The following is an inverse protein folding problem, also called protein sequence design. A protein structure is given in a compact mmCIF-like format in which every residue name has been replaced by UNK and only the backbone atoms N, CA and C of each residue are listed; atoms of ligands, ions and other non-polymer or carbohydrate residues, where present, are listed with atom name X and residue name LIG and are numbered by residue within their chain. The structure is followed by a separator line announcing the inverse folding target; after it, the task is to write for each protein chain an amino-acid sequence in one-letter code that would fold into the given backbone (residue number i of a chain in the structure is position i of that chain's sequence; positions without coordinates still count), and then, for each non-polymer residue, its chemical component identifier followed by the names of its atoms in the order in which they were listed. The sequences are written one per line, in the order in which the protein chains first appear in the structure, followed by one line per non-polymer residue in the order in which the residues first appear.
data_IF_528648704923
#
_entry.id   IF_528648704923
#
_cell.length_a   1.000
_cell.length_b   1.000
_cell.length_c   1.000
_cell.angle_alpha   90.00
_cell.angle_beta   90.00
_cell.angle_gamma   90.00
#
_symmetry.space_group_name_H-M   'P 1'
#
loop_
_entity.id
_entity.type
_entity.pdbx_description
1 polymer ?
#
# COMPACT_ATOMS: atom_id res chain seq x y z
N UNK A 1 41.44 -1.15 -4.63
CA UNK A 1 40.10 -0.78 -5.31
C UNK A 1 39.50 -1.92 -6.04
N UNK A 2 40.35 -3.38 -6.04
CA UNK A 2 39.87 -4.06 -6.65
C UNK A 2 39.00 -5.76 -5.16
N UNK A 3 39.14 -4.99 -4.22
CA UNK A 3 38.55 -5.91 -3.11
C UNK A 3 37.22 -4.66 -3.13
N UNK A 4 36.78 -3.53 -2.91
CA UNK A 4 35.73 -2.86 -2.88
C UNK A 4 34.87 -2.92 -3.97
N UNK A 5 35.55 -2.95 -5.60
CA UNK A 5 34.71 -3.34 -6.66
C UNK A 5 33.72 -4.96 -6.57
N UNK A 6 35.13 -5.66 -6.10
CA UNK A 6 34.52 -7.50 -6.15
C UNK A 6 33.65 -7.26 -5.34
N UNK A 7 33.14 -6.30 -3.78
CA UNK A 7 32.06 -6.83 -3.10
C UNK A 7 30.96 -5.54 -3.60
N UNK A 8 31.22 -5.17 -4.81
CA UNK A 8 29.97 -4.14 -5.09
C UNK A 8 29.23 -5.08 -6.42
N UNK A 9 30.36 -5.50 -7.16
CA UNK A 9 29.54 -6.32 -8.45
C UNK A 9 29.34 -7.80 -7.17
N UNK A 10 29.56 -8.12 -6.65
CA UNK A 10 29.73 -9.33 -5.84
C UNK A 10 27.82 -8.90 -5.12
N UNK A 11 28.07 -7.78 -4.38
CA UNK A 11 26.60 -7.40 -3.94
C UNK A 11 25.61 -7.30 -4.85
N UNK A 12 25.71 -6.93 -5.79
CA UNK A 12 24.53 -6.61 -7.32
C UNK A 12 24.26 -7.93 -7.79
N UNK A 13 25.20 -8.95 -8.11
CA UNK A 13 25.01 -10.18 -8.26
C UNK A 13 23.80 -11.13 -7.45
N UNK A 14 24.43 -11.37 -6.10
CA UNK A 14 23.35 -11.39 -4.98
C UNK A 14 22.30 -10.32 -4.84
N UNK A 15 22.15 -9.84 -5.08
CA UNK A 15 21.17 -8.65 -4.86
C UNK A 15 19.84 -8.73 -6.20
N UNK A 16 20.64 -9.04 -7.46
CA UNK A 16 19.39 -9.72 -8.56
C UNK A 16 19.43 -11.02 -8.19
N UNK A 17 20.09 -12.15 -7.83
CA UNK A 17 19.92 -13.01 -7.83
C UNK A 17 18.67 -13.29 -6.15
N UNK A 18 18.69 -12.49 -4.86
CA UNK A 18 17.56 -12.38 -4.31
C UNK A 18 16.00 -11.89 -4.85
N UNK A 19 16.18 -11.06 -5.63
CA UNK A 19 15.07 -10.43 -6.33
C UNK A 19 14.51 -11.42 -7.26
N UNK A 20 15.35 -11.98 -8.19
CA UNK A 20 14.45 -13.24 -9.31
C UNK A 20 14.38 -14.55 -8.58
N UNK A 21 14.60 -14.71 -7.49
CA UNK A 21 14.70 -16.04 -6.66
C UNK A 21 14.41 -15.95 -5.36
N UNK A 22 13.00 -14.90 -5.48
CA UNK A 22 12.58 -14.58 -4.05
C UNK A 22 11.50 -15.62 -3.62
N UNK A 23 11.28 -15.57 -2.60
CA UNK A 23 10.80 -16.84 -1.82
C UNK A 23 11.73 -18.35 -1.88
N UNK A 24 11.53 -18.81 -3.03
CA UNK A 24 13.16 -20.28 -3.01
C UNK A 24 14.83 -19.75 -2.29
N UNK A 25 14.67 -18.83 -2.34
CA UNK A 25 16.08 -18.71 -1.13
C UNK A 25 15.15 -18.50 0.07
N UNK A 26 14.54 -17.41 0.62
CA UNK A 26 14.05 -17.17 1.50
C UNK A 26 13.84 -19.18 2.23
N UNK A 27 12.63 -20.14 1.28
CA UNK A 27 12.64 -21.34 1.66
C UNK A 27 13.82 -22.39 2.17
N UNK A 28 15.03 -21.80 1.56
CA UNK A 28 16.30 -22.62 1.77
C UNK A 28 17.02 -22.19 2.53
N UNK A 29 16.69 -20.82 3.14
CA UNK A 29 17.30 -19.99 4.43
C UNK A 29 16.54 -20.00 5.63
N UNK A 30 15.88 -20.67 5.59
CA UNK A 30 14.69 -20.82 6.63
C UNK A 30 15.22 -20.76 7.74
N UNK A 31 16.48 -21.60 7.90
CA UNK A 31 16.95 -21.97 9.30
C UNK A 31 18.18 -20.52 9.98
N UNK A 32 18.16 -19.92 8.85
CA UNK A 32 18.44 -18.01 9.16
C UNK A 32 17.39 -17.17 9.78
N UNK A 33 16.16 -17.67 9.19
CA UNK A 33 15.15 -16.51 9.41
C UNK A 33 14.74 -16.29 10.92
N UNK A 34 15.20 -16.59 11.95
CA UNK A 34 14.93 -16.64 12.97
C UNK A 34 14.99 -15.27 13.37
N UNK A 35 16.50 -14.36 12.49
CA UNK A 35 16.60 -12.72 12.46
C UNK A 35 15.94 -12.00 11.48
N UNK A 36 15.60 -12.91 10.64
CA UNK A 36 14.26 -11.78 9.77
C UNK A 36 13.17 -11.41 10.24
N UNK A 37 12.42 -12.56 10.57
CA UNK A 37 11.60 -12.34 11.49
C UNK A 37 10.99 -11.34 12.73
N UNK A 38 12.48 -11.60 13.30
CA UNK A 38 12.57 -10.44 14.44
C UNK A 38 12.94 -9.29 14.08
N UNK A 39 13.35 -8.81 12.72
CA UNK A 39 14.22 -7.65 11.84
C UNK A 39 12.58 -7.01 11.19
N UNK A 40 11.71 -7.73 11.07
CA UNK A 40 10.65 -6.65 10.18
C UNK A 40 10.86 -6.87 8.70
N UNK A 41 11.60 -7.73 8.07
CA UNK A 41 12.74 -7.50 6.83
C UNK A 41 13.47 -7.16 7.03
N UNK A 42 13.57 -5.72 7.66
CA UNK A 42 15.14 -4.88 7.88
C UNK A 42 16.81 -5.49 7.82
N UNK A 43 16.68 -6.64 7.74
CA UNK A 43 17.62 -7.89 7.61
C UNK A 43 17.45 -8.92 6.47
N UNK A 44 16.45 -9.00 5.57
CA UNK A 44 16.41 -9.46 4.19
C UNK A 44 17.17 -9.40 3.32
N UNK A 45 17.74 -10.63 3.07
CA UNK A 45 18.53 -11.04 2.04
C UNK A 45 19.20 -9.98 0.80
N UNK A 46 18.26 -9.49 0.38
CA UNK A 46 17.81 -7.95 -1.13
C UNK A 46 18.77 -7.02 -0.19
N UNK A 47 18.18 -6.81 1.01
CA UNK A 47 18.71 -5.53 2.18
C UNK A 47 20.12 -5.90 2.30
N UNK A 48 20.55 -6.70 2.96
CA UNK A 48 22.02 -7.28 3.06
C UNK A 48 22.68 -7.14 1.54
N UNK A 49 22.04 -7.68 0.56
CA UNK A 49 22.98 -7.42 -0.86
C UNK A 49 23.24 -6.24 -1.31
N UNK A 50 21.94 -5.18 -0.91
CA UNK A 50 22.31 -4.34 -1.78
C UNK A 50 23.01 -3.10 -0.85
N UNK A 51 22.82 -3.26 0.44
CA UNK A 51 24.19 -2.84 1.40
C UNK A 51 25.79 -3.01 0.81
N UNK A 52 25.74 -4.28 0.79
CA UNK A 52 27.27 -4.97 0.49
C UNK A 52 27.90 -4.17 -0.72
N UNK A 53 26.65 -4.00 -1.77
CA UNK A 53 27.23 -3.51 -3.23
C UNK A 53 27.35 -1.80 -2.98
N UNK A 54 26.66 -1.12 -2.20
CA UNK A 54 26.56 -0.01 -2.13
C UNK A 54 27.75 0.53 -1.22
N UNK A 55 28.33 -0.06 0.18
CA UNK A 55 29.43 -0.10 0.19
C UNK A 55 30.72 -0.54 -0.42
N UNK A 56 30.60 -1.44 -1.45
CA UNK A 56 31.93 -1.90 -2.60
C UNK A 56 31.76 -0.91 -4.13
N UNK A 57 30.93 -0.17 -4.72
CA UNK A 57 30.60 0.46 -5.41
C UNK A 57 31.12 1.92 -4.61
N UNK A 58 30.42 2.63 -3.36
CA UNK A 58 30.74 3.63 -2.79
C UNK A 58 32.20 3.92 -1.96
N UNK A 59 32.66 2.80 -1.67
CA UNK A 59 34.07 2.66 -1.40
C UNK A 59 35.01 2.91 -2.77
N UNK A 60 34.40 2.21 -3.57
CA UNK A 60 35.53 2.02 -4.94
C UNK A 60 36.12 3.22 -4.97
N UNK A 61 34.63 3.90 -5.72
CA UNK A 61 34.42 5.74 -6.03
C UNK A 61 35.02 6.61 -5.50
N UNK A 62 34.98 5.98 -4.24
CA UNK A 62 36.27 7.43 -3.22
C UNK A 62 37.60 7.01 -3.12
N UNK A 63 37.92 5.77 -3.08
CA UNK A 63 39.44 5.30 -3.42
C UNK A 63 40.29 5.59 -4.64
N UNK A 64 39.09 5.20 -5.79
CA UNK A 64 39.70 5.76 -7.33
C UNK A 64 39.42 7.37 -7.49
N UNK A 65 38.96 7.75 -6.85
CA UNK A 65 38.78 9.31 -7.13
C UNK A 65 39.28 10.39 -6.51
N UNK A 66 39.48 9.71 -5.46
CA UNK A 66 40.40 10.53 -4.04
C UNK A 66 41.84 10.72 -4.00
N UNK A 67 41.91 8.79 -3.64
CA UNK A 67 43.06 8.32 -2.92
C UNK A 67 43.73 8.49 -1.54
N UNK A 68 42.44 8.93 -0.72
CA UNK A 68 42.49 9.22 0.78
C UNK A 68 42.93 7.99 1.67
N UNK A 69 43.00 7.07 0.47
CA UNK A 69 43.14 5.24 1.80
C UNK A 69 41.86 4.99 1.61
N UNK A 70 41.87 3.63 2.15
CA UNK A 70 41.04 2.81 2.54
C UNK A 70 39.83 2.91 3.73
N UNK A 71 40.49 3.95 5.04
CA UNK A 71 39.37 4.21 5.97
C UNK A 71 38.71 5.32 5.46
N UNK A 72 38.47 6.40 4.69
CA UNK A 72 37.59 7.32 4.06
C UNK A 72 36.68 6.90 3.13
N UNK A 73 37.54 5.50 2.50
CA UNK A 73 37.01 4.79 1.70
C UNK A 73 35.71 3.86 2.03
N UNK A 74 35.58 3.52 2.92
CA UNK A 74 34.70 2.26 3.59
C UNK A 74 34.08 3.07 4.44
N UNK A 75 34.57 4.68 5.34
CA UNK A 75 33.48 5.34 5.79
C UNK A 75 32.28 5.93 3.98
N UNK A 76 32.67 5.97 3.69
CA UNK A 76 32.26 6.51 2.58
C UNK A 76 30.71 5.54 1.58
N UNK A 77 31.62 4.49 1.65
CA UNK A 77 30.70 3.46 1.33
C UNK A 77 29.41 3.09 2.48
N UNK A 78 29.94 3.13 3.85
CA UNK A 78 28.96 2.76 5.08
C UNK A 78 27.73 3.66 4.63
N UNK A 79 28.06 4.95 4.68
CA UNK A 79 27.46 6.31 4.03
C UNK A 79 26.42 6.12 3.30
N UNK A 80 26.93 5.50 1.95
CA UNK A 80 26.42 5.75 0.99
C UNK A 80 25.56 4.80 0.93
N UNK A 81 25.57 3.08 1.62
CA UNK A 81 24.70 2.07 2.27
C UNK A 81 23.59 2.98 2.86
N UNK A 82 24.05 3.40 3.80
CA UNK A 82 22.80 3.71 5.23
C UNK A 82 22.23 4.75 4.38
N UNK A 83 22.40 5.81 3.91
CA UNK A 83 21.54 6.92 2.72
C UNK A 83 20.84 5.89 2.12
N UNK A 84 21.21 5.10 0.98
CA UNK A 84 20.57 4.36 0.21
C UNK A 84 18.88 3.94 0.90
N UNK A 85 19.51 2.62 2.14
CA UNK A 85 18.49 2.40 2.77
C UNK A 85 17.61 3.17 3.47
N UNK A 86 17.80 4.28 4.43
CA UNK A 86 17.01 5.29 4.16
C UNK A 86 16.11 6.16 3.83
N UNK A 87 16.81 6.53 2.36
CA UNK A 87 16.00 6.65 1.15
C UNK A 87 14.69 5.62 0.73
N UNK A 88 15.09 4.36 0.63
CA UNK A 88 13.79 3.25 0.37
C UNK A 88 12.99 3.28 1.43
N UNK A 89 13.70 3.26 2.58
CA UNK A 89 12.46 3.07 3.90
C UNK A 89 11.88 4.26 4.00
N UNK A 90 11.77 5.83 3.78
CA UNK A 90 11.28 6.38 3.92
C UNK A 90 10.40 6.92 2.09
N UNK A 91 10.68 6.30 1.26
CA UNK A 91 9.91 6.14 -0.11
C UNK A 91 8.95 4.93 0.32
N UNK A 92 9.35 3.81 0.79
CA UNK A 92 8.52 3.00 1.54
C UNK A 92 7.51 3.22 1.82
N UNK A 93 7.59 3.50 3.05
CA UNK A 93 6.26 4.54 4.08
C UNK A 93 5.76 5.55 3.54
N UNK A 94 6.14 6.25 2.78
CA UNK A 94 4.98 7.24 1.95
C UNK A 94 4.53 6.48 0.80
N UNK A 95 4.86 5.79 0.35
CA UNK A 95 3.88 4.73 -0.78
C UNK A 95 2.85 3.95 0.37
N UNK A 96 3.01 3.26 1.14
CA UNK A 96 2.29 2.70 2.06
C UNK A 96 1.52 3.51 3.06
N UNK A 97 1.69 4.40 2.94
CA UNK A 97 0.42 5.52 3.99
C UNK A 97 -0.78 5.65 3.56
N UNK A 98 -1.37 4.73 3.60
CA UNK A 98 -2.93 4.64 3.35
C UNK A 98 -3.46 5.68 4.61
N UNK A 99 -4.03 6.83 4.22
CA UNK A 99 -4.59 7.34 5.49
C UNK A 99 -5.98 6.17 5.13
N UNK A 100 -6.47 6.06 6.32
CA UNK A 100 -7.80 5.28 6.85
C UNK A 100 -8.79 6.30 6.29
N UNK A 101 -9.16 6.39 5.05
CA UNK A 101 -10.93 7.08 5.21
C UNK A 101 -11.68 6.50 6.22
N UNK A 102 -12.46 7.59 6.80
CA UNK A 102 -13.27 7.20 7.90
C UNK A 102 -14.00 6.20 7.83
N UNK A 103 -14.05 5.32 8.59
CA UNK A 103 -15.08 4.17 7.85
C UNK A 103 -16.44 4.28 8.18
N UNK A 104 -17.10 4.34 6.31
CA UNK A 104 -18.47 4.47 6.31
C UNK A 104 -19.19 4.23 6.99
N UNK A 105 -20.22 5.39 7.51
CA UNK A 105 -21.70 5.46 8.83
C UNK A 105 -22.53 5.46 8.45
N UNK A 106 -23.22 4.35 8.36
CA UNK A 106 -25.06 4.80 8.37
C UNK A 106 -25.52 5.59 8.73
N UNK A 107 -24.88 6.98 9.16
CA UNK A 107 -24.90 8.32 9.02
C UNK A 107 -24.01 8.95 8.50
N UNK A 108 -23.36 8.70 7.35
CA UNK A 108 -22.55 9.22 6.23
C UNK A 108 -23.91 8.84 4.44
N UNK A 109 -25.03 8.01 5.35
CA UNK A 109 -25.90 8.02 3.70
C UNK A 109 -26.91 8.77 3.78
N UNK A 110 -27.39 9.33 4.84
CA UNK A 110 -28.11 10.91 4.54
C UNK A 110 -27.81 11.91 4.26
N UNK A 111 -28.77 12.07 3.58
CA UNK A 111 -28.61 13.42 2.31
C UNK A 111 -27.40 12.62 0.87
N UNK A 112 -26.88 11.35 0.80
CA UNK A 112 -26.68 10.57 -0.55
C UNK A 112 -27.74 10.38 -1.55
N UNK A 113 -27.44 10.50 -2.88
CA UNK A 113 -28.33 11.22 -3.73
C UNK A 113 -27.57 8.80 -4.27
N UNK A 114 -28.99 8.43 -4.61
CA UNK A 114 -28.55 7.07 -5.82
C UNK A 114 -29.95 6.73 -6.54
N UNK A 115 -29.92 5.75 -7.07
CA UNK A 115 -31.12 5.03 -8.03
C UNK A 115 -31.74 4.06 -7.26
N UNK A 116 -33.10 4.05 -8.08
CA UNK A 116 -33.72 2.67 -7.91
C UNK A 116 -33.53 1.37 -8.49
N UNK A 117 -33.00 0.57 -8.21
CA UNK A 117 -32.64 -0.77 -8.24
C UNK A 117 -33.83 -1.60 -9.25
N UNK A 118 -34.90 -1.66 -8.14
CA UNK A 118 -36.23 -2.36 -7.74
C UNK A 118 -36.95 -1.66 -7.19
N UNK A 119 -38.19 -1.72 -7.76
CA UNK A 119 -39.07 -0.28 -7.53
C UNK A 119 -39.70 -0.72 -6.77
N UNK A 120 -39.96 0.53 -5.19
CA UNK A 120 -40.45 0.75 -4.52
C UNK A 120 -41.94 0.78 -4.43
N UNK A 121 -42.08 0.13 -3.67
CA UNK A 121 -43.80 0.23 -3.50
C UNK A 121 -44.52 0.65 -2.74
N UNK A 122 -45.59 1.45 -2.56
CA UNK A 122 -46.39 2.03 -1.23
C UNK A 122 -46.23 1.61 -0.15
N UNK A 123 -46.32 0.64 0.00
CA UNK A 123 -46.25 -0.48 1.50
C UNK A 123 -45.19 -1.96 1.07
N UNK A 124 -43.99 -1.59 1.27
CA UNK A 124 -42.98 -3.00 1.11
C UNK A 124 -41.66 -2.17 1.43
N UNK A 125 -40.59 -3.06 0.57
CA UNK A 125 -39.06 -2.65 0.50
C UNK A 125 -38.94 -2.57 -1.32
N UNK A 126 -38.02 -1.90 -1.60
CA UNK A 126 -37.39 -2.16 -3.28
C UNK A 126 -36.23 -2.24 -2.86
N UNK A 127 -35.12 -1.72 -3.77
CA UNK A 127 -33.66 -1.71 -3.71
C UNK A 127 -33.17 -0.44 -4.57
N UNK A 128 -32.26 0.01 -3.36
CA UNK A 128 -31.47 1.46 -4.30
C UNK A 128 -29.88 0.71 -4.26
N UNK A 129 -29.37 1.21 -5.47
CA UNK A 129 -27.71 2.10 -5.35
C UNK A 129 -27.71 3.50 -4.91
N UNK A 130 -26.97 3.12 -3.78
CA UNK A 130 -26.10 4.50 -3.20
C UNK A 130 -24.90 4.43 -3.00
N UNK A 131 -24.48 5.35 -3.33
CA UNK A 131 -22.25 5.86 -3.56
C UNK A 131 -22.45 6.50 -2.16
N UNK A 132 -21.34 5.67 -1.94
CA UNK A 132 -20.63 5.68 -0.31
C UNK A 132 -19.52 5.98 -0.29
N UNK A 133 -18.37 6.92 0.45
CA UNK A 133 -17.37 7.61 -0.59
C UNK A 133 -16.85 7.08 -1.97
N UNK A 134 -17.97 7.10 -3.01
CA UNK A 134 -17.53 6.51 -4.14
C UNK A 134 -17.72 5.26 -4.82
N UNK A 135 -17.95 4.60 -3.05
CA UNK A 135 -18.50 3.27 -3.86
C UNK A 135 -19.74 2.65 -4.50
N UNK A 136 -20.50 2.24 -4.95
CA UNK A 136 -21.82 1.78 -5.37
C UNK A 136 -22.11 0.49 -3.88
N UNK A 137 -23.37 0.62 -3.41
CA UNK A 137 -23.42 -0.26 -2.25
C UNK A 137 -25.47 -0.36 -2.63
N UNK A 138 -25.80 -1.42 -2.46
CA UNK A 138 -27.04 -1.79 -2.63
C UNK A 138 -27.36 -1.70 -1.19
N UNK A 139 -28.70 -1.13 -0.86
CA UNK A 139 -29.82 -0.80 0.26
C UNK A 139 -31.19 -1.28 -0.48
N UNK A 140 -31.84 -2.29 0.92
CA UNK A 140 -33.24 -2.27 0.54
C UNK A 140 -33.62 -0.95 1.33
N UNK A 141 -34.65 -0.33 0.48
CA UNK A 141 -35.28 0.95 0.27
C UNK A 141 -36.89 1.18 0.79
N UNK A 142 -37.36 2.25 1.67
CA UNK A 142 -38.65 1.96 1.94
C UNK A 142 -38.63 3.81 1.55
N UNK A 143 -40.15 4.20 0.84
CA UNK A 143 -40.34 5.29 0.67
C UNK A 143 -41.95 5.64 0.89
N UNK A 144 -42.24 6.72 1.00
CA UNK A 144 -43.71 7.33 1.57
C UNK A 144 -44.58 7.32 0.24
N UNK A 145 -44.34 7.23 -0.70
CA UNK A 145 -44.90 7.40 -2.16
C UNK A 145 -44.24 6.11 -3.57
N UNK A 146 -44.90 5.66 -3.94
CA UNK A 146 -44.14 4.66 -4.72
C UNK A 146 -43.37 5.03 -5.78
N UNK A 147 -41.90 4.58 -6.01
CA UNK A 147 -41.10 5.11 -6.94
C UNK A 147 -41.04 4.31 -7.41
N UNK A 148 -40.99 4.35 -9.40
CA UNK A 148 -40.36 3.10 -10.21
C UNK A 148 -39.23 3.23 -10.39
N UNK A 149 -38.49 2.07 -10.94
CA UNK A 149 -36.94 1.80 -11.51
C UNK A 149 -36.53 2.87 -11.94
N UNK A 150 -34.97 3.25 -11.85
CA UNK A 150 -34.72 3.87 -12.67
C UNK A 150 -34.60 5.49 -11.81
N UNK A 151 -35.41 5.55 -10.75
CA UNK A 151 -36.15 7.06 -10.81
C UNK A 151 -34.62 7.86 -9.78
N UNK A 152 -34.26 8.84 -9.42
CA UNK A 152 -33.56 9.45 -8.58
C UNK A 152 -33.90 9.66 -7.35
N UNK A 153 -32.84 8.97 -6.01
CA UNK A 153 -33.93 9.28 -4.75
C UNK A 153 -32.40 10.05 -3.94
N UNK A 154 -33.25 10.82 -2.89
CA UNK A 154 -32.38 11.67 -1.37
C UNK A 154 -32.92 10.08 -0.65
N UNK A 155 -31.50 10.10 0.30
CA UNK A 155 -31.64 8.96 1.52
C UNK A 155 -31.99 9.99 2.43
N UNK A 156 -33.11 10.01 3.26
CA UNK A 156 -33.53 10.91 3.89
C UNK A 156 -33.38 10.15 5.58
N UNK A 157 -32.88 9.23 5.82
CA UNK A 157 -32.82 8.78 6.75
C UNK A 157 -32.39 7.11 6.74
N UNK A 158 -31.32 6.88 7.72
CA UNK A 158 -31.02 5.59 8.00
C UNK A 158 -31.85 4.48 9.16
N UNK A 159 -32.61 3.30 8.30
CA UNK A 159 -33.38 2.77 9.21
C UNK A 159 -33.03 1.54 9.71
N UNK A 160 -31.74 0.99 9.04
CA UNK A 160 -31.32 0.35 9.85
C UNK A 160 -29.84 -0.34 8.52
N UNK A 161 -28.65 -0.86 9.27
CA UNK A 161 -27.72 -1.36 8.53
C UNK A 161 -27.78 -1.38 7.29
N UNK A 162 -28.60 -2.20 6.91
CA UNK A 162 -28.87 -2.51 5.44
C UNK A 162 -30.28 -1.80 5.20
N UNK A 163 -30.75 -0.75 5.24
CA UNK A 163 -32.13 -0.32 5.36
C UNK A 163 -32.29 1.26 4.91
N UNK A 164 -32.96 1.82 4.22
CA UNK A 164 -32.42 3.46 3.87
C UNK A 164 -34.31 4.17 3.75
N UNK A 165 -34.78 4.89 4.36
CA UNK A 165 -35.67 6.09 3.58
C UNK A 165 -35.50 6.70 2.56
N UNK A 166 -36.14 6.93 1.62
CA UNK A 166 -35.85 7.56 0.53
C UNK A 166 -37.08 8.14 -0.17
N UNK A 167 -36.73 9.86 -0.66
CA UNK A 167 -37.44 9.97 -1.50
C UNK A 167 -37.26 10.47 -2.50
N UNK A 168 -38.11 10.29 -4.26
CA UNK A 168 -37.93 11.18 -5.10
C UNK A 168 -37.58 12.60 -5.66
N UNK A 169 -36.47 12.36 -6.38
CA UNK A 169 -35.63 13.84 -6.67
C UNK A 169 -37.43 14.39 -7.12
N UNK A 170 -37.57 15.45 -6.98
CA UNK A 170 -38.60 16.13 -7.67
C UNK A 170 -38.01 17.21 -8.53
N UNK A 171 -37.16 17.25 -9.98
CA UNK A 171 -37.32 18.17 -10.83
C UNK A 171 -38.27 19.59 -11.06
#
# INVERSE_FOLDING_TARGET
MSVFLGLGIGGLVLLVLALVFDGVLEGLFDGVGVLDALFDGLLSLPVIAGFVSMLGFGGALVLGTTGLGTGPALAAGVGAGAGAGWLTWKFSRALMRDEPATTPRGEDLVGSSGSVVTAIPADGYGEVLVYLAGQPVKYAAKSAVPVARGAEIWVEENLSPTSVAVRPVQR
#
